data_IF_379800073286
#
_entry.id   IF_379800073286
#
_cell.length_a   1.000
_cell.length_b   1.000
_cell.length_c   1.000
_cell.angle_alpha   90.00
_cell.angle_beta   90.00
_cell.angle_gamma   90.00
#
_symmetry.space_group_name_H-M   'P 1'
#
loop_
_entity.id
_entity.type
_entity.pdbx_description
1 polymer ?
#
# COMPACT_ATOMS: atom_id res chain seq x y z
N UNK A 1 16.20 -25.62 2.43
CA UNK A 1 16.11 -24.73 3.11
C UNK A 1 15.74 -24.56 4.39
N UNK A 2 16.03 -24.23 5.39
CA UNK A 2 14.95 -24.21 6.58
C UNK A 2 13.97 -22.61 6.48
N UNK A 3 14.98 -21.95 6.04
CA UNK A 3 14.12 -20.50 5.71
C UNK A 3 12.55 -20.79 4.87
N UNK A 4 12.88 -21.61 3.99
CA UNK A 4 11.90 -22.37 2.84
C UNK A 4 10.88 -22.87 3.40
N UNK A 5 11.42 -23.92 4.21
CA UNK A 5 10.29 -24.79 5.20
C UNK A 5 9.49 -23.78 6.27
N UNK A 6 10.00 -22.69 6.57
CA UNK A 6 9.83 -21.41 7.77
C UNK A 6 8.94 -20.88 6.38
N UNK A 7 8.26 -20.58 5.85
CA UNK A 7 7.79 -20.18 4.87
C UNK A 7 8.38 -18.63 4.28
N UNK A 8 9.03 -18.59 4.35
CA UNK A 8 9.98 -17.07 3.87
C UNK A 8 10.08 -16.81 1.96
N UNK A 9 9.51 -16.12 1.67
CA UNK A 9 9.56 -16.22 -0.03
C UNK A 9 10.43 -16.21 -0.52
N UNK A 10 10.76 -16.63 -1.40
CA UNK A 10 12.25 -16.93 -2.36
C UNK A 10 13.07 -15.81 -2.39
N UNK A 11 12.12 -14.71 -2.63
CA UNK A 11 12.92 -13.23 -2.86
C UNK A 11 13.37 -12.33 -1.40
N UNK A 12 12.75 -13.22 -0.26
CA UNK A 12 13.83 -12.61 0.62
C UNK A 12 14.83 -13.72 1.09
N UNK A 13 15.31 -14.63 0.31
CA UNK A 13 15.86 -15.35 0.98
C UNK A 13 17.77 -14.99 0.38
N UNK A 14 18.88 -15.00 0.70
CA UNK A 14 19.69 -14.61 0.13
C UNK A 14 20.41 -15.58 -0.18
N UNK A 15 21.54 -15.50 -1.27
CA UNK A 15 22.35 -16.84 -1.77
C UNK A 15 23.85 -17.12 -1.45
N UNK A 16 23.84 -18.36 -1.46
CA UNK A 16 25.28 -18.92 -0.99
C UNK A 16 26.06 -17.94 -0.87
N UNK A 17 26.44 -17.28 -1.86
CA UNK A 17 27.53 -16.47 -2.59
C UNK A 17 27.80 -15.37 -1.98
N UNK A 18 26.45 -14.75 -1.28
CA UNK A 18 26.37 -13.41 -0.59
C UNK A 18 26.85 -13.25 0.89
N UNK A 19 27.04 -14.43 1.07
CA UNK A 19 27.64 -14.77 2.82
C UNK A 19 28.74 -15.55 2.43
N UNK A 20 29.36 -16.47 1.51
CA UNK A 20 30.21 -16.95 2.05
C UNK A 20 31.75 -16.39 1.19
N UNK A 21 30.98 -15.23 -0.39
CA UNK A 21 32.23 -14.76 -0.60
C UNK A 21 31.45 -12.98 -0.01
N UNK A 22 31.03 -12.99 0.74
CA UNK A 22 30.26 -11.77 1.37
C UNK A 22 30.46 -10.49 0.54
N UNK A 23 29.35 -10.98 -0.74
CA UNK A 23 29.71 -10.10 -1.99
C UNK A 23 28.13 -9.04 -1.58
N UNK A 24 27.51 -9.39 -0.95
CA UNK A 24 26.53 -9.05 -0.47
C UNK A 24 25.29 -9.40 0.57
N UNK A 25 26.42 -8.90 1.86
CA UNK A 25 26.14 -9.23 3.61
C UNK A 25 24.65 -8.09 3.56
N UNK A 26 24.57 -7.15 2.81
CA UNK A 26 22.91 -6.71 3.36
C UNK A 26 21.71 -7.27 3.08
N UNK A 27 21.88 -8.01 1.91
CA UNK A 27 20.85 -8.98 1.78
C UNK A 27 20.66 -10.54 2.84
N UNK A 28 21.75 -10.64 3.61
CA UNK A 28 21.55 -12.00 4.52
C UNK A 28 21.25 -11.51 6.05
N UNK A 29 21.61 -9.86 6.14
CA UNK A 29 20.78 -9.09 7.06
C UNK A 29 19.09 -8.89 6.79
N UNK A 30 19.08 -8.87 5.31
CA UNK A 30 17.48 -8.58 4.83
C UNK A 30 16.48 -9.82 5.50
N UNK A 31 17.47 -10.90 4.93
CA UNK A 31 16.69 -12.08 5.06
C UNK A 31 16.61 -12.87 6.71
N UNK A 32 17.44 -11.58 7.84
CA UNK A 32 17.56 -11.79 8.94
C UNK A 32 15.94 -11.38 9.63
N UNK A 33 15.99 -9.99 9.02
CA UNK A 33 14.41 -9.42 9.41
C UNK A 33 13.14 -10.23 8.87
N UNK A 34 13.36 -10.75 7.95
CA UNK A 34 12.11 -10.96 7.37
C UNK A 34 11.68 -12.32 8.31
N UNK A 35 13.22 -13.16 8.35
CA UNK A 35 12.95 -14.50 9.32
C UNK A 35 11.79 -14.08 10.58
N UNK A 36 12.67 -13.05 11.10
CA UNK A 36 11.63 -12.03 12.52
C UNK A 36 10.75 -11.91 12.13
N UNK A 37 10.32 -10.94 10.92
CA UNK A 37 8.76 -10.80 10.81
C UNK A 37 8.24 -12.14 10.91
N UNK A 38 8.23 -12.91 9.86
CA UNK A 38 7.85 -14.19 9.98
C UNK A 38 7.77 -14.76 10.98
N UNK A 39 8.45 -14.95 11.94
CA UNK A 39 8.33 -15.99 13.01
C UNK A 39 7.47 -14.73 14.37
N UNK A 40 7.23 -13.58 14.21
CA UNK A 40 6.05 -12.71 14.74
C UNK A 40 4.76 -13.49 14.53
N UNK A 41 4.55 -13.43 13.18
CA UNK A 41 3.64 -13.96 12.94
C UNK A 41 2.86 -15.00 13.16
N UNK A 42 3.97 -16.23 13.41
CA UNK A 42 3.66 -17.69 14.13
C UNK A 42 3.51 -17.10 15.55
N UNK A 43 3.02 -16.04 16.20
CA UNK A 43 2.77 -16.10 17.63
C UNK A 43 4.63 -16.51 18.40
N UNK A 44 5.41 -16.22 18.06
CA UNK A 44 7.09 -16.58 18.48
C UNK A 44 6.90 -15.22 19.41
N UNK A 45 6.69 -15.66 21.16
CA UNK A 45 7.02 -14.73 22.24
C UNK A 45 8.29 -13.97 22.58
N UNK A 46 9.55 -14.70 21.43
CA UNK A 46 10.67 -13.83 21.26
C UNK A 46 10.53 -12.54 21.08
N UNK A 47 12.21 -11.73 20.99
CA UNK A 47 12.19 -10.71 20.65
C UNK A 47 11.97 -10.36 19.64
N UNK A 48 11.35 -8.95 19.02
CA UNK A 48 10.49 -8.47 17.83
C UNK A 48 12.00 -7.75 17.41
N UNK A 49 12.18 -8.47 16.10
CA UNK A 49 13.06 -8.35 15.35
C UNK A 49 12.73 -7.43 14.14
N UNK A 50 12.79 -6.16 13.87
CA UNK A 50 12.14 -5.50 12.89
C UNK A 50 10.60 -5.14 13.32
N UNK A 51 10.28 -4.05 11.98
CA UNK A 51 8.72 -3.78 12.26
C UNK A 51 7.87 -4.75 12.11
N UNK A 52 6.58 -4.95 12.64
CA UNK A 52 5.92 -6.01 12.64
C UNK A 52 4.85 -5.60 11.26
N UNK A 53 4.84 -6.99 10.35
CA UNK A 53 4.40 -6.86 9.14
C UNK A 53 2.90 -6.35 9.19
N UNK A 54 2.41 -5.37 8.59
CA UNK A 54 1.24 -4.93 8.94
C UNK A 54 0.30 -5.71 8.29
N UNK A 55 -0.82 -6.60 9.03
CA UNK A 55 -1.95 -6.98 8.87
C UNK A 55 -2.97 -6.37 7.83
N UNK A 56 -3.21 -6.82 7.02
CA UNK A 56 -4.57 -6.01 5.92
C UNK A 56 -5.56 -5.99 6.97
N UNK A 57 -6.08 -4.88 7.07
CA UNK A 57 -7.02 -4.44 7.61
C UNK A 57 -8.07 -4.53 6.72
N UNK A 58 -9.06 -5.65 6.54
CA UNK A 58 -10.40 -5.64 5.73
C UNK A 58 -10.96 -5.50 6.33
N UNK A 59 -11.80 -3.79 5.69
CA UNK A 59 -13.42 -3.76 6.05
C UNK A 59 -14.35 -3.79 5.12
N UNK A 60 -15.05 -4.92 5.60
CA UNK A 60 -15.65 -5.00 5.18
C UNK A 60 -17.09 -4.15 5.48
N UNK A 61 -17.72 -3.44 4.36
CA UNK A 61 -18.54 -2.36 3.87
C UNK A 61 -19.62 -3.09 3.45
N UNK A 62 -21.09 -2.69 4.47
CA UNK A 62 -22.52 -3.54 4.15
C UNK A 62 -22.73 -2.48 2.77
N UNK A 63 -23.15 -3.80 2.04
CA UNK A 63 -23.75 -3.21 0.82
C UNK A 63 -25.02 -2.06 0.64
N UNK A 64 -25.62 -1.77 1.86
CA UNK A 64 -26.30 -0.35 1.77
C UNK A 64 -25.44 0.81 1.66
N UNK A 65 -23.46 0.41 2.36
CA UNK A 65 -22.86 1.67 2.54
C UNK A 65 -21.74 1.68 0.92
N UNK A 66 -21.63 0.59 0.52
CA UNK A 66 -21.37 0.37 -1.13
C UNK A 66 -22.37 0.94 -2.31
N UNK A 67 -23.60 0.95 -1.60
CA UNK A 67 -24.74 1.20 -2.68
C UNK A 67 -24.61 2.96 -2.56
N UNK A 68 -24.40 3.32 -1.24
CA UNK A 68 -24.64 4.41 -1.01
C UNK A 68 -23.34 5.43 -1.68
N UNK A 69 -22.43 4.67 -1.75
CA UNK A 69 -20.63 5.38 -2.07
C UNK A 69 -21.05 5.11 -4.19
N UNK A 70 -21.74 4.62 -4.32
CA UNK A 70 -21.66 4.47 -5.80
C UNK A 70 -22.75 5.68 -6.46
N UNK A 71 -23.63 5.93 -5.46
CA UNK A 71 -24.43 6.99 -5.73
C UNK A 71 -23.48 8.54 -5.46
N UNK A 72 -22.70 8.51 -4.89
CA UNK A 72 -21.80 9.89 -4.41
C UNK A 72 -20.93 10.43 -5.34
N UNK A 73 -19.94 8.81 -6.18
CA UNK A 73 -18.89 9.41 -7.05
C UNK A 73 -20.25 10.01 -8.58
N UNK A 74 -21.08 9.61 -8.63
CA UNK A 74 -22.05 10.04 -9.73
C UNK A 74 -22.20 11.91 -9.60
N UNK A 75 -22.47 12.04 -8.28
CA UNK A 75 -23.15 13.70 -8.19
C UNK A 75 -22.05 14.84 -8.72
N UNK A 76 -20.30 14.69 -8.54
CA UNK A 76 -19.16 14.97 -8.88
C UNK A 76 -19.01 15.36 -10.60
N UNK A 77 -19.76 14.13 -10.99
CA UNK A 77 -19.46 14.24 -12.74
C UNK A 77 -20.69 14.14 -13.66
N UNK A 78 -22.07 14.15 -12.68
CA UNK A 78 -23.18 14.09 -13.35
C UNK A 78 -24.28 14.87 -12.74
N UNK A 79 -23.60 16.46 -13.02
CA UNK A 79 -24.43 17.21 -12.57
C UNK A 79 -23.96 18.95 -12.41
N UNK A 80 -23.30 19.34 -13.92
CA UNK A 80 -23.27 20.47 -13.72
C UNK A 80 -22.84 20.69 -15.69
N UNK A 81 -23.43 19.95 -16.56
CA UNK A 81 -23.06 20.12 -17.84
C UNK A 81 -24.45 20.49 -18.82
N UNK A 82 -25.75 21.24 -18.41
CA UNK A 82 -27.03 21.56 -18.54
C UNK A 82 -27.63 22.30 -18.05
N UNK A 83 -27.55 23.30 -17.56
CA UNK A 83 -27.55 24.62 -16.65
C UNK A 83 -26.78 25.44 -16.42
N UNK A 84 -25.72 25.34 -16.33
CA UNK A 84 -24.68 26.55 -16.15
C UNK A 84 -24.26 27.22 -17.50
N UNK A 85 -25.44 27.86 -18.58
CA UNK A 85 -24.37 28.93 -19.59
C UNK A 85 -23.79 29.57 -18.80
N UNK A 86 -22.33 29.66 -18.85
CA UNK A 86 -21.72 30.48 -18.86
C UNK A 86 -22.21 32.32 -19.48
N UNK A 87 -23.10 32.18 -19.42
CA UNK A 87 -23.98 33.88 -20.15
C UNK A 87 -23.88 34.50 -18.83
N UNK A 88 -22.87 35.52 -19.13
CA UNK A 88 -22.73 36.47 -17.96
C UNK A 88 -21.56 36.49 -17.04
N UNK A 89 -20.57 35.96 -17.33
CA UNK A 89 -18.96 36.32 -17.40
C UNK A 89 -18.14 37.38 -18.04
N UNK A 90 -18.81 38.68 -17.36
CA UNK A 90 -18.32 39.95 -17.87
C UNK A 90 -16.82 39.93 -17.15
N UNK A 91 -16.11 38.77 -17.60
CA UNK A 91 -14.41 39.61 -16.97
C UNK A 91 -13.76 40.70 -17.40
N UNK A 92 -14.07 41.40 -15.95
CA UNK A 92 -14.17 42.94 -16.02
C UNK A 92 -13.26 43.56 -17.16
N UNK A 93 -13.88 44.70 -17.87
CA UNK A 93 -13.23 45.81 -18.27
C UNK A 93 -12.09 45.43 -18.99
N UNK A 94 -12.13 45.47 -20.36
CA UNK A 94 -11.08 45.95 -20.91
C UNK A 94 -10.02 47.04 -20.44
N UNK A 95 -8.44 46.69 -20.72
CA UNK A 95 -7.57 48.00 -20.43
C UNK A 95 -7.71 48.97 -21.53
N UNK A 96 -7.88 50.10 -21.20
CA UNK A 96 -7.82 51.26 -21.92
C UNK A 96 -6.72 52.57 -21.80
N UNK A 97 -5.65 52.53 -22.41
CA UNK A 97 -5.12 53.20 -22.55
C UNK A 97 -3.38 52.97 -21.78
#
# INVERSE_FOLDING_TARGET
TAARAYGLPDAELFQTVDLFEKRNIPQVTQCIHALGRHAQKKKFNGPVLGPKMSDSNQRDFTDEQLRAGQGMVGLLNDGMNKGASQAGQNFGLSRHI
#
